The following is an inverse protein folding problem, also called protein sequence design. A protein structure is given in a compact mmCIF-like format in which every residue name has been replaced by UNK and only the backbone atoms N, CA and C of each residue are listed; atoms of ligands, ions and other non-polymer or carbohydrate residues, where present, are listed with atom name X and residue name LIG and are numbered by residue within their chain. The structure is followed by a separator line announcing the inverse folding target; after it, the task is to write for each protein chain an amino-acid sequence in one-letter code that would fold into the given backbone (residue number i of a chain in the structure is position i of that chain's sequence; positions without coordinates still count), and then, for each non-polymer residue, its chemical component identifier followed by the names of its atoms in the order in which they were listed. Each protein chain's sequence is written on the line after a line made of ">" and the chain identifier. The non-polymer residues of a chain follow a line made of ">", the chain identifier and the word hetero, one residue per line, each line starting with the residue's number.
data_IF_263796177908
#
_entry.id   IF_263796177908
#
_cell.length_a   1.000
_cell.length_b   1.000
_cell.length_c   1.000
_cell.angle_alpha   90.00
_cell.angle_beta   90.00
_cell.angle_gamma   90.00
#
_symmetry.space_group_name_H-M   'P 1'
#
loop_
_entity.id
_entity.type
_entity.pdbx_description
1 polymer ?
#
# COMPACT_ATOMS: atom_id res chain seq x y z
N UNK A 1 6.47 -35.24 -0.58
CA UNK A 1 6.01 -34.13 -1.11
C UNK A 1 4.29 -33.74 -0.44
N UNK A 2 4.00 -32.72 -0.26
CA UNK A 2 3.08 -32.56 0.89
C UNK A 2 1.78 -32.08 0.35
N UNK A 3 1.64 -32.38 -1.50
CA UNK A 3 0.67 -31.90 -2.11
C UNK A 3 -0.78 -30.92 -1.53
N UNK A 4 0.34 -29.64 -1.44
CA UNK A 4 0.11 -28.16 -0.84
C UNK A 4 -1.04 -27.65 -2.39
N UNK A 5 -0.26 -27.49 -3.64
CA UNK A 5 -0.80 -27.31 -5.24
C UNK A 5 -0.65 -28.48 -6.01
N UNK A 6 -1.11 -28.63 -7.43
CA UNK A 6 -0.93 -29.19 -8.64
C UNK A 6 0.46 -29.01 -9.06
N UNK A 7 1.39 -29.90 -9.31
CA UNK A 7 2.51 -30.24 -9.95
C UNK A 7 2.91 -29.44 -11.47
N UNK A 8 1.52 -28.92 -11.92
CA UNK A 8 1.57 -27.82 -12.71
C UNK A 8 1.54 -26.09 -11.87
N UNK A 9 1.20 -25.87 -11.04
CA UNK A 9 0.98 -24.77 -10.17
C UNK A 9 2.27 -24.50 -9.30
N UNK A 10 2.93 -25.55 -8.86
CA UNK A 10 4.15 -25.62 -7.72
C UNK A 10 5.47 -25.13 -8.70
N UNK A 11 5.80 -24.51 -9.92
CA UNK A 11 6.09 -24.10 -10.20
C UNK A 11 6.00 -22.27 -9.64
N UNK A 12 4.50 -22.25 -10.39
CA UNK A 12 4.47 -20.33 -10.08
C UNK A 12 4.48 -20.37 -8.85
N UNK A 13 3.74 -21.11 -7.72
CA UNK A 13 3.60 -21.12 -6.32
C UNK A 13 5.22 -20.61 -5.78
N UNK A 14 5.84 -21.38 -6.38
CA UNK A 14 7.37 -21.22 -5.25
C UNK A 14 8.12 -20.31 -6.04
N UNK A 15 7.92 -19.63 -7.53
CA UNK A 15 8.31 -18.05 -7.98
C UNK A 15 7.87 -17.26 -6.99
N UNK A 16 6.30 -16.63 -6.74
CA UNK A 16 5.76 -16.13 -5.83
C UNK A 16 6.22 -16.15 -4.74
N UNK A 17 6.88 -17.55 -3.96
CA UNK A 17 6.72 -17.29 -2.57
C UNK A 17 8.46 -16.80 -2.54
N UNK A 18 9.09 -16.47 -3.84
CA UNK A 18 10.46 -16.25 -3.54
C UNK A 18 10.95 -14.63 -3.69
N UNK A 19 9.31 -14.14 -3.68
CA UNK A 19 9.63 -12.66 -4.10
C UNK A 19 9.36 -12.08 -2.60
N UNK A 20 10.01 -10.73 -2.83
CA UNK A 20 9.57 -9.38 -1.63
C UNK A 20 7.97 -9.28 -1.64
N UNK A 21 7.79 -9.67 -0.25
CA UNK A 21 6.35 -9.26 0.09
C UNK A 21 5.93 -7.08 -0.68
N UNK A 22 4.99 -6.74 -1.20
CA UNK A 22 4.90 -5.97 -1.60
C UNK A 22 4.20 -4.97 -0.38
N UNK A 23 4.55 -3.86 -0.09
CA UNK A 23 4.79 -3.12 0.82
C UNK A 23 2.97 -2.43 0.38
N UNK A 24 2.24 -2.15 2.16
CA UNK A 24 0.93 -1.63 2.04
C UNK A 24 0.48 -0.94 3.21
N UNK A 25 -0.38 0.04 3.10
CA UNK A 25 -0.84 0.88 3.86
C UNK A 25 -1.95 1.18 3.70
N UNK A 26 -2.58 0.95 5.31
CA UNK A 26 -4.17 1.69 5.19
C UNK A 26 -4.30 2.85 5.63
N UNK A 27 -4.85 3.39 5.68
CA UNK A 27 -5.38 5.11 6.33
C UNK A 27 -6.49 4.98 7.65
N UNK A 28 -6.22 5.57 8.71
CA UNK A 28 -6.70 4.87 10.19
C UNK A 28 -7.29 6.27 10.35
N UNK A 29 -8.17 6.64 10.84
CA UNK A 29 -8.49 8.07 11.30
C UNK A 29 -10.34 7.92 11.35
N UNK A 30 -10.46 8.95 12.43
CA UNK A 30 -12.34 9.53 11.61
C UNK A 30 -12.37 9.41 10.22
N UNK A 31 -14.22 9.27 9.69
CA UNK A 31 -14.05 9.44 8.40
C UNK A 31 -13.89 10.43 7.63
N UNK A 32 -13.94 11.65 8.59
CA UNK A 32 -13.46 12.75 7.63
C UNK A 32 -12.44 13.14 7.52
N UNK A 33 -11.60 12.79 8.48
CA UNK A 33 -9.85 13.15 8.82
C UNK A 33 -9.50 11.84 6.88
N UNK A 34 -9.50 10.85 7.25
CA UNK A 34 -9.38 10.04 6.55
C UNK A 34 -9.79 9.95 4.90
N UNK A 35 -10.54 10.61 4.57
CA UNK A 35 -11.45 11.11 3.52
C UNK A 35 -10.41 12.59 2.85
N UNK A 36 -9.88 13.13 4.15
CA UNK A 36 -9.16 14.18 3.68
C UNK A 36 -7.95 14.20 3.05
N UNK A 37 -7.75 13.07 4.56
CA UNK A 37 -5.92 12.76 3.90
C UNK A 37 -5.75 11.92 2.48
N UNK A 38 -7.03 10.92 1.94
CA UNK A 38 -6.77 10.38 0.38
C UNK A 38 -7.05 11.75 -0.26
N UNK A 39 -7.63 12.20 -0.04
CA UNK A 39 -7.67 13.77 -0.93
C UNK A 39 -6.47 14.11 -1.15
N UNK A 40 -5.90 14.55 -0.38
CA UNK A 40 -3.84 15.29 -0.42
C UNK A 40 -3.22 13.79 -0.76
N UNK A 41 -3.16 12.92 -0.92
CA UNK A 41 -2.28 11.35 -1.19
C UNK A 41 -2.81 11.51 -2.93
N UNK A 42 -4.10 11.20 -3.17
CA UNK A 42 -4.24 11.55 -4.11
C UNK A 42 -4.47 12.41 -4.74
N UNK A 43 -4.24 13.66 -4.70
CA UNK A 43 -3.88 15.32 -5.28
C UNK A 43 -2.63 15.45 -5.44
N UNK A 44 -1.51 15.47 -4.58
CA UNK A 44 -1.04 15.63 -4.00
C UNK A 44 0.34 14.86 -4.81
N UNK A 45 0.49 13.73 -3.88
CA UNK A 45 1.51 12.55 -4.14
C UNK A 45 1.27 11.82 -5.31
N UNK A 46 0.16 11.35 -5.50
CA UNK A 46 -0.27 11.04 -6.81
C UNK A 46 0.02 11.27 -8.58
N UNK A 47 -0.31 12.61 -8.30
CA UNK A 47 -0.11 13.50 -9.41
C UNK A 47 1.20 13.72 -9.67
N UNK A 48 2.14 13.60 -9.00
CA UNK A 48 3.41 13.81 -8.73
C UNK A 48 4.49 12.66 -9.39
N UNK A 49 3.80 11.55 -8.68
CA UNK A 49 4.29 10.26 -9.17
C UNK A 49 4.22 10.10 -10.86
N UNK A 50 3.16 10.40 -10.99
CA UNK A 50 2.41 9.76 -12.60
C UNK A 50 2.70 10.88 -13.38
N UNK A 51 3.42 11.96 -13.25
CA UNK A 51 3.86 12.75 -14.18
C UNK A 51 4.75 13.52 -13.89
N UNK A 52 6.20 12.65 -14.13
CA UNK A 52 7.24 13.16 -13.41
C UNK A 52 8.14 13.92 -14.10
N UNK A 53 7.46 14.19 -15.82
CA UNK A 53 7.90 15.30 -16.92
C UNK A 53 7.94 16.47 -16.52
N UNK A 54 7.23 16.89 -15.60
CA UNK A 54 7.08 18.34 -15.09
C UNK A 54 7.83 19.11 -14.33
N UNK A 55 8.81 17.95 -13.69
CA UNK A 55 9.77 18.56 -13.00
C UNK A 55 11.07 18.42 -13.33
N UNK A 56 11.18 18.06 -14.89
CA UNK A 56 12.96 18.16 -14.92
C UNK A 56 14.05 16.72 -14.68
N UNK A 57 13.09 15.96 -14.15
CA UNK A 57 13.21 14.35 -14.43
C UNK A 57 13.89 13.85 -15.50
N UNK A 58 14.94 12.97 -15.15
CA UNK A 58 14.71 11.99 -16.56
C UNK A 58 13.80 11.03 -16.96
N UNK A 59 13.44 11.08 -18.44
CA UNK A 59 12.22 9.72 -18.29
C UNK A 59 12.36 8.28 -17.59
N UNK A 60 11.44 8.60 -16.91
CA UNK A 60 11.83 6.87 -16.06
C UNK A 60 10.85 5.79 -17.20
N UNK A 61 11.84 4.92 -17.23
CA UNK A 61 11.67 3.88 -18.61
C UNK A 61 9.56 3.35 -18.19
N UNK A 62 9.06 3.35 -18.65
CA UNK A 62 7.89 3.10 -18.36
C UNK A 62 7.50 1.57 -17.46
N UNK A 63 8.44 1.10 -17.41
CA UNK A 63 8.23 -0.53 -16.65
C UNK A 63 8.90 -0.18 -15.31
N UNK A 64 9.77 0.88 -15.00
CA UNK A 64 9.88 1.28 -13.51
C UNK A 64 9.03 2.12 -12.90
N UNK A 65 8.05 2.39 -13.34
CA UNK A 65 6.82 3.49 -12.61
C UNK A 65 6.25 2.64 -11.72
N UNK A 66 6.23 2.14 -10.50
CA UNK A 66 6.09 2.02 -9.22
C UNK A 66 4.58 2.69 -8.51
N UNK A 67 3.40 2.41 -9.32
CA UNK A 67 1.99 2.97 -9.92
C UNK A 67 1.59 2.71 -7.85
N UNK A 68 1.14 3.51 -7.01
CA UNK A 68 0.24 3.33 -6.13
C UNK A 68 -1.02 2.58 -6.48
N UNK A 69 -1.28 0.99 -6.29
CA UNK A 69 -2.56 0.27 -6.53
C UNK A 69 -3.40 0.12 -5.19
N UNK A 70 -5.09 0.63 -5.49
CA UNK A 70 -5.72 0.81 -4.53
C UNK A 70 -6.41 -0.50 -4.42
N UNK A 71 -6.57 -0.87 -3.25
CA UNK A 71 -7.04 -2.39 -2.82
C UNK A 71 -8.19 -2.31 -2.94
N UNK A 72 -9.22 -3.27 -3.71
CA UNK A 72 -10.84 -2.99 -4.46
C UNK A 72 -11.64 -3.41 -3.00
N UNK A 73 -10.99 -4.24 -2.43
CA UNK A 73 -12.03 -4.94 -1.62
C UNK A 73 -11.76 -4.16 -0.60
N UNK A 74 -10.88 -3.19 -0.11
CA UNK A 74 -10.65 -2.65 1.39
C UNK A 74 -12.21 -1.26 1.00
N UNK A 75 -12.53 -1.14 1.80
CA UNK A 75 -13.99 0.01 2.25
C UNK A 75 -13.33 1.75 1.89
N UNK A 76 -13.91 2.03 1.19
CA UNK A 76 -14.03 3.66 1.07
C UNK A 76 -12.66 3.90 0.13
N UNK A 77 -11.87 2.57 -0.45
CA UNK A 77 -10.16 3.48 -1.24
C UNK A 77 -9.17 3.37 0.21
N UNK A 78 -9.61 3.13 1.45
CA UNK A 78 -8.46 3.64 2.48
C UNK A 78 -7.08 2.72 2.44
N UNK A 79 -7.49 1.67 1.35
CA UNK A 79 -6.09 0.71 1.63
C UNK A 79 -5.04 1.06 0.22
N UNK A 80 -4.31 1.04 0.08
CA UNK A 80 -3.62 0.99 -0.98
C UNK A 80 -1.81 0.12 -0.72
N UNK A 81 -1.40 0.02 -1.82
CA UNK A 81 -0.40 -1.30 -2.08
C UNK A 81 0.48 -0.46 -3.06
N UNK A 82 2.25 -0.23 -2.98
CA UNK A 82 2.88 0.51 -3.37
C UNK A 82 4.23 -0.46 -2.93
N UNK A 83 5.04 -1.00 -3.94
CA UNK A 83 6.42 -1.41 -4.06
C UNK A 83 7.28 -0.63 -4.08
N UNK A 84 7.80 -0.40 -3.08
CA UNK A 84 8.98 0.82 -3.58
C UNK A 84 10.43 0.48 -2.76
N UNK A 85 11.17 0.58 -3.71
CA UNK A 85 13.08 -0.19 -3.38
C UNK A 85 13.89 1.12 -2.63
N UNK A 86 14.45 0.95 -1.84
CA UNK A 86 15.56 1.68 -1.67
C UNK A 86 16.34 2.52 -2.68
N UNK A 87 16.49 1.84 -4.08
CA UNK A 87 16.82 2.53 -4.94
C UNK A 87 15.74 3.86 -5.48
N UNK A 88 14.71 2.95 -5.65
CA UNK A 88 13.50 4.43 -6.11
C UNK A 88 13.41 5.49 -5.28
N UNK A 89 13.59 5.38 -4.09
CA UNK A 89 13.33 6.65 -2.88
C UNK A 89 14.73 7.46 -2.97
N UNK A 90 15.70 6.62 -3.73
CA UNK A 90 16.89 8.01 -3.72
C UNK A 90 17.53 8.40 -4.75
N UNK A 91 16.53 7.51 -6.28
CA UNK A 91 16.57 8.41 -7.63
C UNK A 91 15.24 9.40 -8.23
N UNK A 92 14.44 9.40 -7.38
CA UNK A 92 13.20 10.56 -7.51
C UNK A 92 12.80 11.23 -6.10
N UNK A 93 12.55 12.25 -6.41
CA UNK A 93 12.50 13.41 -5.30
C UNK A 93 10.96 12.98 -4.82
N UNK A 94 10.05 12.86 -5.61
CA UNK A 94 8.72 12.67 -5.61
C UNK A 94 8.37 10.99 -4.71
N UNK A 95 9.68 10.42 -5.09
CA UNK A 95 9.10 8.79 -4.08
C UNK A 95 9.93 9.37 -2.23
N UNK A 96 10.58 10.11 -2.50
CA UNK A 96 11.58 10.48 -1.37
C UNK A 96 10.63 11.13 -0.38
N UNK A 97 9.70 12.25 -1.00
CA UNK A 97 8.74 13.06 -0.58
C UNK A 97 7.56 12.54 0.15
N UNK A 98 6.79 11.03 -0.79
CA UNK A 98 5.66 9.96 -0.15
C UNK A 98 6.34 9.47 0.81
N UNK A 99 7.67 9.01 0.63
CA UNK A 99 7.87 8.20 1.81
C UNK A 99 8.13 8.93 3.24
N UNK A 100 8.78 10.01 3.08
CA UNK A 100 8.63 11.05 4.51
C UNK A 100 7.21 11.12 4.73
N UNK A 101 6.28 11.42 3.70
CA UNK A 101 4.90 11.09 4.41
C UNK A 101 4.45 10.81 4.98
N UNK A 102 4.66 9.30 4.32
CA UNK A 102 4.26 7.95 4.97
C UNK A 102 4.41 7.63 6.34
N UNK A 103 5.60 7.84 6.64
CA UNK A 103 6.62 8.23 7.68
C UNK A 103 5.38 8.74 8.73
N UNK A 104 5.81 10.16 8.56
CA UNK A 104 5.34 11.07 9.72
C UNK A 104 3.68 10.91 10.08
N UNK A 105 2.76 10.98 8.96
CA UNK A 105 1.41 9.83 9.22
C UNK A 105 1.49 8.96 9.89
N UNK A 106 2.44 7.97 9.73
CA UNK A 106 2.64 6.60 10.68
C UNK A 106 2.64 6.78 11.81
N UNK A 107 3.63 8.20 12.52
CA UNK A 107 4.00 8.55 13.65
C UNK A 107 3.03 9.22 14.23
N UNK A 108 1.76 9.81 13.67
CA UNK A 108 0.90 10.50 14.27
C UNK A 108 -0.42 9.50 14.04
N UNK A 109 -0.67 8.12 13.53
CA UNK A 109 -1.64 6.96 13.87
C UNK A 109 -2.36 7.54 12.98
N UNK A 110 -2.13 8.45 11.74
CA UNK A 110 -3.33 8.31 10.68
C UNK A 110 -3.45 7.39 9.65
N UNK A 111 -2.46 6.94 9.63
CA UNK A 111 -1.95 5.72 8.96
C UNK A 111 -1.00 4.68 9.62
N UNK A 112 -1.24 3.17 8.81
CA UNK A 112 -0.92 2.13 9.47
C UNK A 112 -0.35 1.22 8.55
N UNK A 113 1.12 0.62 8.12
CA UNK A 113 1.77 0.11 7.11
C UNK A 113 1.12 -1.34 7.89
N UNK A 114 0.40 -1.94 7.04
CA UNK A 114 0.39 -3.67 7.22
C UNK A 114 0.26 -4.28 6.46
N UNK A 115 0.66 -5.67 6.05
CA UNK A 115 0.29 -6.80 4.99
C UNK A 115 -1.37 -6.58 4.60
N UNK A 116 -1.49 -6.76 3.19
CA UNK A 116 -2.69 -6.84 2.82
C UNK A 116 -3.73 -7.55 2.85
N UNK A 117 -2.95 -9.12 3.35
CA UNK A 117 -3.70 -10.40 3.85
C UNK A 117 -4.16 -10.17 5.23
N UNK A 118 -3.59 -9.19 6.25
CA UNK A 118 -3.68 -9.21 7.61
C UNK A 118 -4.97 -7.81 7.97
N UNK A 119 -5.22 -7.02 6.80
CA UNK A 119 -6.36 -6.30 6.80
C UNK A 119 -7.88 -7.45 6.55
N UNK A 120 -7.89 -8.94 6.20
CA UNK A 120 -8.68 -9.37 5.92
C UNK A 120 -9.30 -9.91 7.14
N UNK A 121 -9.05 -10.67 8.12
CA UNK A 121 -9.64 -10.82 9.41
C UNK A 121 -10.53 -9.61 9.88
N UNK A 122 -9.78 -8.44 10.13
CA UNK A 122 -11.06 -7.55 10.67
C UNK A 122 -11.88 -7.12 9.83
N UNK A 123 -11.73 -7.22 8.74
CA UNK A 123 -13.13 -6.94 7.58
C UNK A 123 -14.37 -7.59 7.50
N UNK A 124 -13.60 -9.27 7.85
CA UNK A 124 -14.93 -10.49 7.42
C UNK A 124 -15.54 -10.26 9.47
N UNK A 125 -14.61 -10.12 10.46
CA UNK A 125 -15.50 -10.04 11.66
C UNK A 125 -16.11 -9.22 11.67
N UNK A 126 -16.93 -8.40 10.76
CA UNK A 126 -17.54 -6.73 11.29
C UNK A 126 -17.97 -6.60 12.31
N UNK A 127 -16.80 -6.27 13.37
CA UNK A 127 -17.39 -6.26 14.67
C UNK A 127 -18.18 -4.90 14.91
N UNK A 128 -18.73 -4.72 15.66
CA UNK A 128 -20.18 -3.68 16.25
C UNK A 128 -19.72 -3.04 17.35
N UNK A 129 -20.33 -1.85 17.54
CA UNK A 129 -20.38 -1.23 19.04
C UNK A 129 -20.45 -2.08 20.10
N UNK A 130 -20.88 -2.93 19.87
CA UNK A 130 -21.91 -4.01 21.55
C UNK A 130 -21.19 -5.57 21.06
N UNK A 131 -19.90 -5.30 20.56
CA UNK A 131 -19.28 -6.57 20.79
C UNK A 131 -18.33 -6.42 21.36
N UNK A 132 -17.94 -7.55 22.02
CA UNK A 132 -16.37 -7.58 22.85
C UNK A 132 -15.42 -8.55 22.61
N UNK A 133 -14.33 -7.92 21.61
CA UNK A 133 -13.18 -8.46 20.80
C UNK A 133 -12.13 -8.62 22.09
N UNK A 134 -11.98 -9.82 22.09
CA UNK A 134 -10.02 -10.16 23.18
C UNK A 134 -9.10 -9.84 21.85
N UNK A 135 -7.88 -8.80 22.59
CA UNK A 135 -6.72 -8.82 21.59
C UNK A 135 -5.68 -9.37 22.72
N UNK A 136 -5.21 -10.82 21.88
CA UNK A 136 -4.12 -11.28 22.52
C UNK A 136 -2.76 -10.75 22.52
#
# INVERSE_FOLDING_TARGET
>A
MQKICSDEDWGAFTAVMKENLPTAFRITGSKSEAQCLLGIVKSELFKHLLNPIAEGEEPMDRQDVHKPISIPWYPDNLAWQLTLTRKDIRRSEAYFRLHNFLINETQCGSISRQEVVSMIPPILLDVKSHHKVICY
#
